data_IF_871716694194
#
_entry.id   IF_871716694194
#
_cell.length_a   1.000
_cell.length_b   1.000
_cell.length_c   1.000
_cell.angle_alpha   90.00
_cell.angle_beta   90.00
_cell.angle_gamma   90.00
#
_symmetry.space_group_name_H-M   'P 1'
#
loop_
_entity.id
_entity.type
_entity.pdbx_description
1 polymer ?
#
# COMPACT_ATOMS: atom_id res chain seq x y z
N UNK A 1 4.26 -23.16 -5.80
CA UNK A 1 3.85 -24.19 -7.10
C UNK A 1 3.73 -25.23 -6.70
N UNK A 2 3.19 -26.79 -7.36
CA UNK A 2 3.10 -28.20 -6.74
C UNK A 2 4.75 -28.28 -6.62
N UNK A 3 5.03 -29.03 -5.54
CA UNK A 3 6.45 -28.89 -4.88
C UNK A 3 6.93 -30.90 -5.48
N UNK A 4 6.78 -30.91 -6.36
CA UNK A 4 6.15 -32.79 -6.65
C UNK A 4 7.40 -33.17 -7.34
N UNK A 5 7.93 -32.16 -8.52
CA UNK A 5 9.09 -31.96 -9.38
C UNK A 5 10.55 -31.20 -8.65
N UNK A 6 10.31 -30.77 -7.95
CA UNK A 6 11.45 -30.20 -7.13
C UNK A 6 11.60 -31.38 -6.16
N UNK A 7 11.13 -32.15 -5.72
CA UNK A 7 11.34 -32.88 -4.38
C UNK A 7 11.88 -34.41 -5.29
N UNK A 8 11.07 -34.70 -6.44
CA UNK A 8 11.91 -35.62 -6.93
C UNK A 8 13.02 -35.72 -7.72
N UNK A 9 13.37 -34.33 -8.26
CA UNK A 9 14.93 -34.16 -9.03
C UNK A 9 15.58 -33.14 -8.28
N UNK A 10 15.32 -33.55 -6.65
CA UNK A 10 16.34 -32.43 -6.12
C UNK A 10 16.62 -31.12 -6.34
N UNK A 11 15.99 -30.08 -7.21
CA UNK A 11 16.70 -28.80 -8.05
C UNK A 11 15.63 -27.77 -7.66
N UNK A 12 16.35 -26.95 -7.58
CA UNK A 12 15.75 -25.29 -7.37
C UNK A 12 15.31 -24.68 -8.68
N UNK A 13 15.56 -25.22 -9.71
CA UNK A 13 14.89 -24.56 -11.15
C UNK A 13 13.39 -25.40 -11.16
N UNK A 14 12.73 -25.94 -10.46
CA UNK A 14 11.55 -25.93 -10.58
C UNK A 14 10.89 -25.85 -9.12
N UNK A 15 11.58 -24.81 -8.66
CA UNK A 15 10.71 -23.59 -7.71
C UNK A 15 11.04 -22.22 -8.36
N UNK A 16 9.56 -21.58 -8.39
CA UNK A 16 9.59 -19.92 -8.57
C UNK A 16 10.23 -19.12 -7.31
N UNK A 17 11.14 -18.62 -7.48
CA UNK A 17 12.17 -17.61 -7.17
C UNK A 17 11.78 -15.86 -7.60
N UNK A 18 10.96 -15.08 -7.06
CA UNK A 18 10.04 -13.79 -7.46
C UNK A 18 11.64 -13.21 -7.97
N UNK A 19 12.63 -13.21 -7.08
CA UNK A 19 14.13 -12.43 -7.28
C UNK A 19 14.69 -12.58 -8.94
N UNK A 20 14.61 -13.88 -9.55
CA UNK A 20 14.80 -14.08 -10.82
C UNK A 20 13.56 -14.43 -11.91
N UNK A 21 12.54 -13.20 -11.56
CA UNK A 21 11.57 -13.24 -12.30
C UNK A 21 11.92 -11.47 -13.07
N UNK A 22 11.26 -11.48 -13.95
CA UNK A 22 10.83 -9.91 -14.24
C UNK A 22 10.19 -9.55 -13.67
N UNK A 23 10.71 -8.02 -13.46
CA UNK A 23 10.09 -7.00 -12.28
C UNK A 23 8.09 -7.40 -12.02
N UNK A 24 7.61 -7.40 -13.19
CA UNK A 24 6.44 -7.56 -13.63
C UNK A 24 5.43 -9.00 -12.86
N UNK A 25 6.50 -10.24 -13.27
CA UNK A 25 5.84 -11.37 -12.69
C UNK A 25 6.19 -11.46 -11.80
N UNK A 26 7.30 -10.53 -10.71
CA UNK A 26 7.75 -11.00 -9.23
C UNK A 26 6.18 -10.34 -8.73
N UNK A 27 6.22 -9.07 -9.29
CA UNK A 27 4.85 -8.17 -8.50
C UNK A 27 3.55 -9.32 -8.42
N UNK A 28 3.41 -9.74 -9.71
CA UNK A 28 1.88 -10.89 -9.90
C UNK A 28 2.30 -12.17 -8.72
N UNK A 29 2.98 -12.31 -8.41
CA UNK A 29 3.17 -13.51 -7.09
C UNK A 29 2.47 -12.78 -6.43
N UNK A 30 2.84 -11.69 -5.56
CA UNK A 30 2.29 -11.04 -4.41
C UNK A 30 0.53 -10.78 -5.23
N UNK A 31 0.16 -9.91 -6.21
CA UNK A 31 -1.07 -9.61 -6.35
C UNK A 31 -1.69 -10.91 -7.04
N UNK A 32 -1.92 -11.91 -6.61
CA UNK A 32 -2.50 -12.95 -6.57
C UNK A 32 -3.47 -12.93 -5.52
N UNK A 33 -2.70 -12.61 -4.15
CA UNK A 33 -4.05 -12.61 -3.17
C UNK A 33 -4.08 -10.84 -2.90
N UNK A 34 -2.81 -10.01 -3.07
CA UNK A 34 -2.86 -8.65 -2.39
C UNK A 34 -3.72 -7.73 -3.10
N UNK A 35 -4.71 -8.04 -4.19
CA UNK A 35 -5.69 -7.86 -4.80
C UNK A 35 -7.44 -7.77 -4.68
N UNK A 36 -7.95 -7.14 -5.25
CA UNK A 36 -9.56 -7.15 -4.89
C UNK A 36 -10.40 -7.32 -6.55
N UNK A 37 -9.71 -7.77 -7.48
CA UNK A 37 -10.05 -8.42 -8.58
C UNK A 37 -10.80 -9.70 -8.42
N UNK A 38 -11.94 -10.18 -9.27
CA UNK A 38 -12.40 -11.20 -9.17
C UNK A 38 -11.83 -12.68 -10.45
N UNK A 39 -11.79 -13.63 -9.68
CA UNK A 39 -11.46 -14.85 -10.72
C UNK A 39 -12.06 -15.28 -11.46
N UNK A 40 -11.89 -15.45 -12.91
CA UNK A 40 -12.99 -16.36 -13.90
C UNK A 40 -14.18 -17.09 -12.99
N UNK A 41 -13.96 -17.70 -11.71
CA UNK A 41 -14.48 -18.44 -11.13
C UNK A 41 -15.07 -19.77 -11.75
N UNK A 42 -14.78 -21.18 -11.71
CA UNK A 42 -15.89 -21.95 -12.06
C UNK A 42 -16.49 -22.45 -11.21
N UNK A 43 -16.75 -23.61 -11.02
CA UNK A 43 -18.26 -24.01 -10.29
C UNK A 43 -18.73 -23.11 -8.90
N UNK A 44 -17.51 -22.08 -8.27
CA UNK A 44 -17.24 -21.67 -7.69
C UNK A 44 -17.27 -19.93 -7.49
N UNK A 45 -18.04 -19.17 -7.74
CA UNK A 45 -18.07 -17.71 -8.39
C UNK A 45 -18.27 -16.61 -6.96
N UNK A 46 -17.19 -15.50 -7.32
CA UNK A 46 -17.35 -14.54 -6.53
C UNK A 46 -16.33 -14.07 -5.82
N UNK A 47 -14.68 -15.39 -5.59
CA UNK A 47 -13.44 -15.15 -5.08
C UNK A 47 -12.54 -13.96 -5.59
N UNK A 48 -12.09 -13.17 -4.56
CA UNK A 48 -11.06 -12.51 -4.85
C UNK A 48 -9.66 -12.77 -5.27
N UNK A 49 -9.33 -14.29 -5.29
CA UNK A 49 -8.25 -15.00 -5.89
C UNK A 49 -8.31 -15.43 -7.62
N UNK A 50 -7.19 -15.06 -7.98
CA UNK A 50 -7.11 -15.60 -9.61
C UNK A 50 -7.63 -17.19 -9.82
N UNK A 51 -8.33 -17.56 -9.99
CA UNK A 51 -8.95 -18.87 -10.42
C UNK A 51 -9.81 -18.83 -11.37
N UNK A 52 -9.30 -19.85 -12.47
CA UNK A 52 -9.42 -19.54 -13.61
C UNK A 52 -10.89 -20.76 -13.71
N UNK A 53 -11.46 -21.30 -14.88
CA UNK A 53 -12.88 -21.39 -15.18
C UNK A 53 -12.32 -23.35 -14.76
N UNK A 54 -11.44 -23.74 -14.86
CA UNK A 54 -11.28 -25.51 -14.01
C UNK A 54 -11.01 -25.15 -12.64
N UNK A 55 -11.33 -24.23 -11.94
CA UNK A 55 -11.17 -24.28 -10.62
C UNK A 55 -9.71 -24.20 -9.93
N UNK A 56 -8.77 -24.04 -11.31
CA UNK A 56 -7.35 -23.31 -10.45
C UNK A 56 -6.79 -22.46 -10.38
N UNK A 57 -6.29 -22.24 -9.02
CA UNK A 57 -5.37 -20.99 -8.80
C UNK A 57 -4.44 -20.97 -9.85
N UNK A 58 -3.95 -19.26 -10.37
CA UNK A 58 -2.87 -19.19 -11.28
C UNK A 58 -1.58 -19.53 -10.67
N UNK A 59 -0.58 -20.17 -11.18
CA UNK A 59 0.33 -20.98 -10.79
C UNK A 59 1.10 -19.22 -10.71
N UNK A 60 2.33 -19.33 -9.44
CA UNK A 60 3.32 -18.64 -9.28
C UNK A 60 4.28 -18.42 -10.48
N UNK A 61 4.69 -17.55 -10.70
CA UNK A 61 5.65 -16.61 -11.56
C UNK A 61 5.17 -16.49 -13.23
N UNK A 62 3.43 -16.90 -13.18
CA UNK A 62 3.18 -16.60 -14.43
C UNK A 62 2.92 -14.98 -14.55
N UNK A 63 2.49 -14.55 -15.74
CA UNK A 63 2.77 -13.06 -16.27
C UNK A 63 1.32 -12.42 -15.95
N UNK A 64 1.27 -10.98 -16.34
CA UNK A 64 0.00 -10.76 -15.76
C UNK A 64 -0.69 -9.84 -16.98
N UNK A 65 0.02 -10.66 -17.99
CA UNK A 65 -1.07 -10.86 -19.67
C UNK A 65 -2.19 -12.51 -19.12
N UNK A 66 -1.61 -13.26 -18.30
CA UNK A 66 -2.23 -14.35 -18.12
C UNK A 66 -2.87 -14.12 -17.10
N UNK A 67 -2.63 -13.57 -16.12
CA UNK A 67 -3.31 -13.40 -14.96
C UNK A 67 -5.16 -13.07 -15.12
N UNK A 68 -4.93 -11.70 -16.21
CA UNK A 68 -5.92 -11.44 -16.84
C UNK A 68 -6.94 -11.76 -17.74
N UNK A 69 -6.11 -12.58 -18.72
CA UNK A 69 -6.79 -13.06 -19.69
C UNK A 69 -7.41 -14.35 -19.29
N UNK A 70 -6.64 -15.26 -18.04
CA UNK A 70 -7.08 -17.08 -18.37
C UNK A 70 -7.75 -16.60 -16.70
N UNK A 71 -7.47 -15.87 -15.85
CA UNK A 71 -7.44 -16.16 -14.10
C UNK A 71 -8.47 -14.97 -13.95
N UNK A 72 -8.56 -14.01 -14.28
CA UNK A 72 -9.47 -12.73 -13.30
C UNK A 72 -10.60 -12.96 -14.85
N UNK A 73 -11.81 -12.37 -13.90
CA UNK A 73 -13.48 -12.03 -14.61
C UNK A 73 -13.32 -10.79 -15.33
N UNK A 74 -13.70 -10.74 -16.62
CA UNK A 74 -13.09 -9.78 -17.99
C UNK A 74 -14.03 -8.18 -17.40
N UNK A 75 -15.27 -8.50 -16.29
CA UNK A 75 -15.42 -7.29 -16.09
C UNK A 75 -15.28 -6.86 -14.52
N UNK A 76 -14.46 -7.20 -13.42
CA UNK A 76 -14.14 -7.22 -12.34
C UNK A 76 -12.78 -7.78 -12.36
N UNK A 77 -12.00 -6.69 -13.22
CA UNK A 77 -10.82 -6.66 -13.29
C UNK A 77 -9.82 -6.31 -11.65
N UNK A 78 -10.09 -5.78 -11.15
CA UNK A 78 -9.75 -5.10 -9.88
C UNK A 78 -10.61 -4.39 -8.79
N UNK A 79 -10.87 -3.50 -8.14
CA UNK A 79 -11.57 -3.03 -6.79
C UNK A 79 -12.15 -2.28 -7.55
N UNK A 80 -13.67 -2.35 -6.79
CA UNK A 80 -14.89 -2.08 -6.83
C UNK A 80 -14.43 0.00 -6.50
N UNK A 81 -15.82 0.40 -7.32
CA UNK A 81 -15.12 2.21 -6.84
C UNK A 81 -15.41 2.29 -5.38
N UNK A 82 -16.31 1.47 -4.57
CA UNK A 82 -16.48 2.13 -3.51
C UNK A 82 -15.22 1.54 -2.15
N UNK A 83 -14.41 0.86 -2.86
CA UNK A 83 -12.80 0.61 -2.55
C UNK A 83 -11.86 1.03 -2.35
N UNK A 84 -11.93 2.67 -3.52
CA UNK A 84 -10.81 3.65 -3.42
C UNK A 84 -11.37 4.82 -2.92
N UNK A 85 -10.69 5.56 -2.93
CA UNK A 85 -10.92 7.00 -2.28
C UNK A 85 -11.06 7.82 -3.42
N UNK A 86 -11.75 8.94 -3.20
CA UNK A 86 -12.27 9.26 -4.50
C UNK A 86 -11.25 10.54 -5.35
N UNK A 87 -9.90 10.22 -4.99
CA UNK A 87 -9.03 10.73 -5.77
C UNK A 87 -9.00 9.40 -6.66
N UNK A 88 -9.42 8.74 -6.70
CA UNK A 88 -8.90 7.60 -7.97
C UNK A 88 -7.58 6.98 -7.75
N UNK A 89 -7.02 7.13 -6.66
CA UNK A 89 -5.36 6.50 -6.35
C UNK A 89 -5.62 5.97 -5.29
N UNK A 90 -5.85 6.34 -4.62
CA UNK A 90 -5.54 5.52 -3.20
C UNK A 90 -6.55 4.56 -2.80
N UNK A 91 -6.08 3.18 -2.38
CA UNK A 91 -7.33 1.98 -2.17
C UNK A 91 -7.59 2.52 -0.30
N UNK A 92 -9.23 1.86 -0.58
CA UNK A 92 -9.63 2.27 0.92
C UNK A 92 -10.02 0.93 1.53
N UNK A 93 -9.87 0.15 0.57
CA UNK A 93 -10.22 -1.04 1.65
C UNK A 93 -9.13 -2.32 1.53
N UNK A 94 -8.88 -2.90 2.68
CA UNK A 94 -7.45 -4.27 2.79
C UNK A 94 -7.48 -5.11 1.71
N UNK A 95 -6.15 -5.21 1.45
CA UNK A 95 -5.80 -6.44 0.46
C UNK A 95 -5.37 -5.79 -0.99
N UNK A 96 -5.57 -4.42 -0.81
CA UNK A 96 -5.18 -3.72 -2.49
C UNK A 96 -3.78 -3.34 -2.38
N UNK A 97 -2.87 -4.19 -1.75
CA UNK A 97 -1.13 -3.04 -2.26
C UNK A 97 -1.00 -3.70 -3.36
N UNK A 98 -1.32 -4.47 -4.19
CA UNK A 98 -1.28 -4.48 -5.67
C UNK A 98 -1.74 -3.38 -6.47
N UNK A 99 -2.92 -3.27 -6.20
CA UNK A 99 -3.13 -2.46 -7.41
C UNK A 99 -3.16 -0.93 -6.84
N UNK A 100 -2.60 -0.87 -5.82
CA UNK A 100 -2.09 0.25 -5.06
C UNK A 100 -0.34 0.83 -6.06
N UNK A 101 0.55 -0.23 -5.72
CA UNK A 101 1.57 -0.63 -6.29
C UNK A 101 1.65 -0.49 -7.66
N UNK A 102 0.88 -1.12 -8.48
CA UNK A 102 0.81 -0.91 -9.88
C UNK A 102 0.46 0.52 -10.44
N UNK A 103 -0.62 1.24 -9.63
CA UNK A 103 -0.56 2.78 -10.07
C UNK A 103 0.62 3.64 -9.36
N UNK A 104 1.93 2.79 -8.97
CA UNK A 104 3.03 3.59 -8.64
C UNK A 104 4.05 3.88 -9.28
N UNK A 105 5.30 4.75 -8.91
CA UNK A 105 6.20 5.03 -10.31
C UNK A 105 7.18 4.01 -9.92
N UNK A 106 7.24 2.99 -8.71
CA UNK A 106 7.81 1.89 -8.69
C UNK A 106 7.53 0.88 -9.66
N UNK A 107 6.20 0.62 -9.95
CA UNK A 107 5.56 -0.51 -10.78
C UNK A 107 6.39 0.03 -12.47
N UNK A 108 6.33 1.22 -12.67
CA UNK A 108 6.82 1.11 -14.03
C UNK A 108 7.77 2.97 -14.15
N UNK A 109 8.75 2.98 -14.10
CA UNK A 109 9.56 4.09 -14.68
C UNK A 109 10.77 4.18 -15.75
N UNK A 110 11.49 4.77 -16.30
CA UNK A 110 12.65 4.59 -17.06
C UNK A 110 13.92 4.09 -16.35
N UNK A 111 14.10 3.82 -14.98
CA UNK A 111 15.27 3.49 -14.35
C UNK A 111 16.06 2.22 -13.99
N UNK A 112 14.73 2.14 -12.86
CA UNK A 112 14.62 0.82 -12.29
C UNK A 112 13.42 0.30 -11.90
N UNK A 113 12.67 -1.06 -12.48
CA UNK A 113 11.30 -1.27 -12.46
C UNK A 113 11.83 -2.36 -10.84
N UNK A 114 11.18 -2.01 -10.02
CA UNK A 114 10.90 -2.34 -8.22
C UNK A 114 9.65 -3.58 -8.63
N UNK A 115 9.67 -4.17 -7.66
CA UNK A 115 9.04 -5.31 -7.36
C UNK A 115 9.07 -5.17 -5.78
N UNK A 116 7.65 -6.43 -5.26
CA UNK A 116 7.48 -6.25 -3.93
C UNK A 116 8.57 -7.11 -3.08
N UNK A 117 9.29 -7.95 -3.75
CA UNK A 117 10.48 -8.38 -3.34
C UNK A 117 11.77 -7.83 -2.98
N UNK A 118 11.90 -6.85 -3.88
CA UNK A 118 12.82 -5.55 -3.51
C UNK A 118 12.29 -4.98 -2.27
N UNK A 119 11.55 -4.91 -1.36
CA UNK A 119 11.53 -4.48 -0.29
C UNK A 119 11.15 -4.97 0.63
N UNK A 120 10.65 -6.49 0.46
CA UNK A 120 9.92 -7.79 1.34
C UNK A 120 10.71 -8.61 1.37
N UNK A 121 11.12 -9.61 2.62
CA UNK A 121 11.57 -10.81 2.13
C UNK A 121 10.56 -11.89 2.84
N UNK A 122 10.40 -12.81 1.34
CA UNK A 122 9.11 -13.66 1.39
C UNK A 122 8.72 -14.76 2.43
N UNK A 123 10.47 -15.04 2.94
CA UNK A 123 10.90 -15.95 3.92
C UNK A 123 10.23 -15.46 5.45
N UNK A 124 10.19 -14.35 5.85
CA UNK A 124 9.75 -13.78 6.96
C UNK A 124 10.95 -14.16 7.90
N UNK A 125 12.77 -13.65 7.18
CA UNK A 125 13.56 -14.18 8.18
C UNK A 125 14.46 -12.37 8.80
N UNK A 126 13.09 -11.71 8.66
CA UNK A 126 13.39 -10.62 9.47
C UNK A 126 12.44 -10.02 10.41
N UNK A 127 12.97 -9.13 11.20
CA UNK A 127 12.24 -8.29 12.78
C UNK A 127 11.72 -7.76 12.55
N UNK A 128 11.51 -6.85 11.15
CA UNK A 128 11.05 -6.06 10.57
C UNK A 128 9.22 -6.05 10.17
N UNK A 129 8.67 -5.04 10.39
CA UNK A 129 7.15 -5.15 10.42
C UNK A 129 6.92 -5.97 8.69
N UNK A 130 6.48 -6.41 8.57
CA UNK A 130 5.32 -7.21 7.46
C UNK A 130 6.68 -7.10 6.74
N UNK A 131 7.04 -8.03 7.26
CA UNK A 131 8.79 -8.72 6.85
C UNK A 131 9.20 -8.22 5.71
N UNK A 132 9.37 -6.52 6.02
CA UNK A 132 10.79 -5.62 5.25
C UNK A 132 11.96 -6.11 5.46
N UNK A 133 12.55 -6.31 4.42
CA UNK A 133 14.32 -6.31 4.39
C UNK A 133 14.89 -5.65 5.49
N UNK A 134 14.39 -4.30 5.40
CA UNK A 134 15.16 -2.97 6.05
C UNK A 134 14.19 -2.09 7.54
N UNK A 135 14.34 -1.88 8.21
CA UNK A 135 13.30 -1.38 9.40
C UNK A 135 13.03 0.10 8.82
N UNK A 136 11.50 0.21 8.51
CA UNK A 136 10.83 1.31 7.93
C UNK A 136 10.77 2.12 9.08
N UNK A 137 11.03 1.80 10.33
CA UNK A 137 10.70 3.32 11.50
C UNK A 137 12.17 3.95 12.01
N UNK A 138 13.19 3.57 10.84
CA UNK A 138 14.38 4.31 10.88
C UNK A 138 14.79 5.15 9.28
N UNK A 139 15.45 6.66 10.22
CA UNK A 139 15.37 7.96 9.10
C UNK A 139 16.77 7.57 8.19
N UNK A 140 16.90 6.54 8.50
CA UNK A 140 18.42 5.96 7.72
C UNK A 140 17.89 4.88 6.70
N UNK A 141 17.23 3.86 7.10
CA UNK A 141 16.82 3.19 6.87
C UNK A 141 17.49 2.64 5.42
N UNK A 142 18.11 1.91 4.89
CA UNK A 142 18.26 1.69 3.36
C UNK A 142 17.23 0.74 2.52
N UNK A 143 15.87 0.77 3.24
CA UNK A 143 14.53 0.89 2.78
C UNK A 143 14.22 1.02 1.67
N UNK A 144 13.94 2.75 1.81
CA UNK A 144 14.21 3.70 0.65
C UNK A 144 15.50 4.19 0.20
N UNK A 145 16.62 4.57 0.71
CA UNK A 145 17.43 5.27 0.40
C UNK A 145 18.83 4.49 -0.55
N UNK A 146 18.57 3.11 -0.49
CA UNK A 146 19.37 2.04 -0.96
C UNK A 146 19.51 2.57 -2.50
N UNK A 147 17.58 3.40 -3.23
CA UNK A 147 17.85 3.47 -4.35
C UNK A 147 17.30 5.62 -4.44
N UNK A 148 17.41 5.83 -3.37
CA UNK A 148 16.96 7.81 -3.21
C UNK A 148 17.59 8.05 -1.85
N UNK A 149 19.00 8.19 -2.13
CA UNK A 149 20.08 8.95 -1.43
C UNK A 149 19.63 9.95 -1.32
N UNK A 150 18.65 10.79 -0.23
CA UNK A 150 18.92 11.85 -0.01
C UNK A 150 18.92 12.45 0.98
N UNK A 151 18.93 13.18 2.24
CA UNK A 151 19.49 14.04 3.14
C UNK A 151 17.64 14.55 3.11
N UNK A 152 17.68 13.54 4.23
CA UNK A 152 15.88 13.47 4.90
C UNK A 152 15.35 15.65 5.14
N UNK A 153 15.96 15.95 5.74
CA UNK A 153 15.64 17.16 6.67
C UNK A 153 15.83 18.56 5.31
N UNK A 154 16.97 18.43 4.40
CA UNK A 154 17.10 19.33 3.20
C UNK A 154 15.72 19.02 2.30
N UNK A 155 15.43 17.28 2.04
CA UNK A 155 14.31 17.23 1.45
C UNK A 155 13.10 17.53 1.92
N UNK A 156 12.73 17.18 3.00
CA UNK A 156 11.26 18.16 3.40
C UNK A 156 11.71 19.50 3.62
N UNK A 157 12.83 20.18 3.91
CA UNK A 157 12.34 21.87 3.84
C UNK A 157 12.49 22.18 2.47
N UNK A 158 12.89 21.44 1.76
CA UNK A 158 12.76 21.86 -0.31
C UNK A 158 10.89 21.85 -0.58
N UNK A 159 10.72 20.22 0.25
CA UNK A 159 9.37 20.18 0.20
C UNK A 159 7.96 20.03 0.77
N UNK A 160 8.55 20.74 1.85
CA UNK A 160 7.27 21.39 2.72
C UNK A 160 7.17 23.15 3.11
N UNK A 161 8.72 23.42 2.85
CA UNK A 161 9.22 24.92 3.16
C UNK A 161 9.82 24.99 4.53
N UNK A 162 9.49 23.97 5.05
CA UNK A 162 10.42 23.77 6.90
C UNK A 162 10.91 22.44 7.17
N UNK A 163 11.87 22.48 8.27
CA UNK A 163 12.35 21.26 8.73
C UNK A 163 11.60 21.19 10.26
N UNK A 164 11.24 20.04 9.97
CA UNK A 164 10.82 19.44 10.99
C UNK A 164 11.76 18.73 12.02
N UNK A 165 11.19 19.20 13.17
CA UNK A 165 11.97 19.12 14.57
C UNK A 165 11.92 17.67 15.22
N UNK A 166 13.12 16.80 14.90
CA UNK A 166 13.04 15.86 15.72
C UNK A 166 12.94 14.19 14.00
N UNK A 167 14.76 14.65 13.43
CA UNK A 167 14.57 13.45 12.55
C UNK A 167 14.45 12.08 12.99
N UNK A 168 14.89 11.54 14.50
CA UNK A 168 14.30 10.31 14.76
C UNK A 168 13.03 9.97 14.82
N UNK A 169 12.29 10.84 14.42
CA UNK A 169 10.94 10.24 14.53
C UNK A 169 10.19 10.05 13.24
N UNK A 170 10.57 11.12 12.24
CA UNK A 170 10.19 10.91 10.70
C UNK A 170 10.91 10.24 9.86
N UNK A 171 10.37 8.77 9.31
CA UNK A 171 10.13 8.56 8.17
C UNK A 171 9.30 8.30 7.23
N UNK A 172 10.22 8.01 5.98
CA UNK A 172 9.94 7.96 4.43
C UNK A 172 8.21 7.55 4.38
N UNK A 173 8.26 6.53 5.08
CA UNK A 173 6.73 5.84 5.09
C UNK A 173 5.83 7.07 5.38
N UNK A 174 6.22 7.52 6.52
CA UNK A 174 5.42 8.16 7.66
C UNK A 174 4.46 9.51 6.32
N UNK A 175 4.77 9.94 5.45
CA UNK A 175 4.39 11.03 4.28
C UNK A 175 4.25 9.79 2.85
N UNK A 176 4.89 8.96 2.74
CA UNK A 176 4.85 8.77 1.04
C UNK A 176 4.02 6.98 1.36
N UNK A 177 3.57 6.76 2.31
CA UNK A 177 2.99 5.45 2.56
C UNK A 177 1.70 5.45 3.53
N UNK A 178 1.03 6.64 3.90
CA UNK A 178 -0.10 6.63 4.29
C UNK A 178 -0.83 6.13 4.69
N UNK A 179 -1.67 5.28 5.69
CA UNK A 179 -1.52 4.56 6.08
C UNK A 179 -3.75 4.76 5.53
N UNK A 180 -4.01 4.60 4.38
CA UNK A 180 -5.87 4.94 4.03
C UNK A 180 -6.48 3.81 3.74
N UNK A 181 -5.84 2.14 3.82
CA UNK A 181 -7.01 1.21 4.09
C UNK A 181 -7.00 0.75 5.37
N UNK A 182 -8.72 0.47 5.32
CA UNK A 182 -9.16 0.79 6.87
C UNK A 182 -9.91 -0.94 6.28
N UNK A 183 -9.92 -2.21 7.60
CA UNK A 183 -10.21 -3.04 7.76
C UNK A 183 -11.69 -2.84 7.72
N UNK A 184 -12.58 -3.47 6.82
CA UNK A 184 -14.24 -3.79 6.87
C UNK A 184 -14.90 -3.59 8.14
N UNK A 185 -15.30 -2.50 8.83
CA UNK A 185 -16.27 -2.67 9.95
C UNK A 185 -15.12 -1.87 10.67
N UNK A 186 -13.98 -1.93 10.44
CA UNK A 186 -13.46 -0.56 11.82
C UNK A 186 -13.18 0.74 10.96
N UNK A 187 -13.46 1.56 12.14
CA UNK A 187 -13.12 3.24 11.64
C UNK A 187 -11.57 3.04 11.70
N UNK A 188 -10.82 2.74 11.74
CA UNK A 188 -9.38 2.53 11.72
C UNK A 188 -8.85 3.01 13.27
N UNK A 189 -7.16 3.40 13.35
CA UNK A 189 -6.67 3.83 14.57
C UNK A 189 -7.18 5.46 14.43
N UNK A 190 -7.34 6.35 15.96
CA UNK A 190 -7.30 7.96 15.50
C UNK A 190 -6.13 8.26 14.84
N UNK A 191 -6.20 9.37 14.04
CA UNK A 191 -5.02 10.42 13.54
C UNK A 191 -5.18 11.35 14.75
N UNK A 192 -5.44 12.46 13.99
CA UNK A 192 -5.54 14.00 14.77
C UNK A 192 -6.82 14.28 15.53
N UNK A 193 -6.59 14.58 16.59
CA UNK A 193 -7.82 14.70 16.91
C UNK A 193 -7.85 16.59 16.71
N UNK A 194 -9.12 17.04 16.33
CA UNK A 194 -9.61 18.78 16.26
C UNK A 194 -10.65 19.00 18.09
N UNK A 195 -10.36 17.83 18.19
CA UNK A 195 -11.34 17.92 19.67
C UNK A 195 -11.06 16.77 20.53
N UNK A 196 -10.41 16.82 21.43
CA UNK A 196 -10.09 15.39 22.33
C UNK A 196 -11.44 14.37 22.72
N UNK A 197 -11.79 13.51 22.74
CA UNK A 197 -13.28 12.57 23.88
C UNK A 197 -12.51 13.36 25.41
N UNK A 198 -14.12 13.43 25.86
CA UNK A 198 -15.34 12.12 25.26
C UNK A 198 -16.45 13.10 23.85
N UNK A 199 -16.73 12.16 23.08
CA UNK A 199 -17.55 12.61 22.53
C UNK A 199 -19.23 12.38 22.82
N UNK A 200 -20.17 13.20 22.53
CA UNK A 200 -21.50 12.90 22.68
C UNK A 200 -22.09 11.78 22.00
N UNK A 201 -21.85 11.73 20.29
CA UNK A 201 -22.34 11.11 19.84
C UNK A 201 -21.87 10.68 18.33
N UNK A 202 -21.92 10.27 17.80
CA UNK A 202 -20.91 9.99 16.17
C UNK A 202 -20.71 10.51 15.28
N UNK A 203 -21.53 11.57 15.35
CA UNK A 203 -21.64 12.85 14.29
C UNK A 203 -20.76 14.07 15.00
N UNK A 204 -20.65 14.31 16.44
CA UNK A 204 -19.22 14.83 16.83
C UNK A 204 -18.05 14.23 16.77
N UNK A 205 -18.16 12.84 16.80
CA UNK A 205 -16.59 12.24 16.75
C UNK A 205 -16.21 12.77 15.12
N UNK A 206 -17.09 12.32 14.33
CA UNK A 206 -16.87 12.50 13.17
C UNK A 206 -16.04 14.09 12.83
N UNK A 207 -16.82 14.80 13.25
CA UNK A 207 -16.67 16.37 13.44
C UNK A 207 -15.33 16.87 14.16
N UNK A 208 -14.68 15.45 14.83
CA UNK A 208 -13.64 16.35 15.64
C UNK A 208 -12.42 15.40 15.87
N UNK A 209 -12.38 13.99 14.58
CA UNK A 209 -11.28 13.17 15.29
C UNK A 209 -11.18 12.88 13.77
N UNK A 210 -9.94 12.72 12.95
CA UNK A 210 -9.37 12.06 11.70
C UNK A 210 -9.28 10.85 12.10
N UNK A 211 -8.87 9.64 11.02
CA UNK A 211 -8.80 8.51 10.95
C UNK A 211 -7.42 8.04 10.42
N UNK A 212 -6.85 6.95 10.47
CA UNK A 212 -5.61 6.26 9.98
C UNK A 212 -6.05 4.87 9.63
N UNK A 213 -5.85 4.06 8.72
CA UNK A 213 -6.21 2.86 8.55
C UNK A 213 -4.97 1.89 8.77
N UNK A 214 -5.37 0.94 8.87
CA UNK A 214 -4.38 -0.25 9.18
C UNK A 214 -3.15 -0.81 8.45
N UNK A 215 -3.18 -0.11 7.31
CA UNK A 215 -2.16 -0.90 5.95
C UNK A 215 -2.39 0.52 5.08
N UNK A 216 -0.83 0.64 5.06
CA UNK A 216 -0.07 1.39 4.69
C UNK A 216 -0.22 1.50 2.68
N UNK A 217 -0.64 2.67 2.07
CA UNK A 217 -1.08 2.50 0.85
C UNK A 217 0.36 2.44 -0.08
N UNK A 218 0.55 1.73 -1.35
CA UNK A 218 1.92 1.27 -1.64
C UNK A 218 1.35 2.05 -2.91
N UNK A 219 0.91 3.36 -3.15
CA UNK A 219 0.90 4.77 -4.01
C UNK A 219 2.76 4.53 -4.42
N UNK A 220 3.44 5.10 -2.75
CA UNK A 220 4.33 5.96 -2.65
C UNK A 220 4.27 7.09 -3.31
N UNK A 221 3.54 7.60 -3.24
CA UNK A 221 2.79 9.29 -3.42
C UNK A 221 2.55 9.94 -2.42
N UNK A 222 2.85 11.09 -1.97
CA UNK A 222 2.19 12.13 -0.64
C UNK A 222 0.80 12.32 -1.10
N UNK A 223 -0.19 12.01 -0.48
CA UNK A 223 -1.38 12.90 -1.10
C UNK A 223 -1.73 14.02 -0.34
N UNK A 224 -2.09 14.89 -0.64
CA UNK A 224 -1.73 16.37 -0.17
C UNK A 224 -3.47 16.90 0.34
N UNK A 225 -3.37 17.77 1.42
CA UNK A 225 -4.84 18.15 2.11
C UNK A 225 -5.47 19.01 0.52
N UNK A 226 -4.89 19.36 -0.17
CA UNK A 226 -5.92 19.32 -1.38
C UNK A 226 -6.34 18.40 -2.22
N UNK A 227 -6.29 17.17 -1.79
CA UNK A 227 -7.01 16.16 -2.46
C UNK A 227 -8.68 16.05 -2.27
N UNK A 228 -9.15 15.29 -3.17
CA UNK A 228 -11.04 15.65 -3.51
C UNK A 228 -11.37 14.45 -1.90
N UNK A 229 -10.71 13.46 -1.61
CA UNK A 229 -11.03 12.94 -0.27
C UNK A 229 -10.57 13.39 1.08
N UNK A 230 -10.21 14.63 1.15
CA UNK A 230 -9.90 15.76 1.94
C UNK A 230 -10.57 16.88 1.93
N UNK A 231 -10.29 17.65 1.01
CA UNK A 231 -10.78 19.01 0.64
C UNK A 231 -12.24 19.52 1.12
N UNK A 232 -12.71 19.57 2.12
CA UNK A 232 -14.26 19.79 2.09
C UNK A 232 -14.84 18.58 2.87
N UNK A 233 -14.16 17.48 3.22
CA UNK A 233 -14.78 16.21 3.83
C UNK A 233 -14.64 16.09 5.25
N UNK A 234 -15.69 15.96 6.12
CA UNK A 234 -15.48 15.96 7.46
C UNK A 234 -14.57 15.56 7.96
N UNK A 235 -13.97 15.27 9.41
CA UNK A 235 -12.41 14.70 9.69
C UNK A 235 -12.71 13.06 9.71
N UNK A 236 -14.12 12.45 10.30
CA UNK A 236 -14.29 11.02 10.43
C UNK A 236 -14.37 10.33 9.19
N UNK A 237 -14.63 11.11 8.08
CA UNK A 237 -14.85 10.46 6.53
C UNK A 237 -13.53 11.21 5.67
N UNK A 238 -12.56 12.27 6.27
CA UNK A 238 -11.57 12.10 4.98
C UNK A 238 -10.61 11.02 4.76
N UNK A 239 -9.98 10.66 3.53
CA UNK A 239 -9.09 10.06 3.25
C UNK A 239 -7.77 10.42 4.44
N UNK A 240 -7.11 9.34 5.12
CA UNK A 240 -5.94 9.56 6.00
C UNK A 240 -5.00 9.98 4.54
N UNK A 241 -4.54 11.22 5.31
CA UNK A 241 -3.27 12.22 4.63
C UNK A 241 -2.10 12.00 5.91
N UNK A 242 -0.93 12.86 5.44
CA UNK A 242 0.27 12.18 6.40
C UNK A 242 0.00 13.94 7.42
N UNK A 243 -0.93 14.39 6.73
CA UNK A 243 -1.22 15.89 7.54
C UNK A 243 -2.43 15.60 8.54
N UNK A 244 -3.24 14.36 8.11
CA UNK A 244 -4.51 14.29 9.25
C UNK A 244 -4.05 12.62 9.95
N UNK A 245 -3.01 12.42 10.17
CA UNK A 245 -2.93 10.69 10.70
C UNK A 245 -2.18 10.95 11.56
N UNK A 246 -2.16 10.31 12.93
CA UNK A 246 -1.50 10.48 14.16
C UNK A 246 -0.03 11.79 13.79
N UNK A 247 0.72 11.55 13.22
CA UNK A 247 2.22 12.43 13.32
C UNK A 247 1.26 13.81 13.36
N UNK A 248 0.27 14.19 12.27
CA UNK A 248 -0.05 15.66 12.14
C UNK A 248 -0.57 16.37 13.67
N UNK A 249 -0.31 15.91 14.80
CA UNK A 249 -0.87 16.50 16.23
C UNK A 249 0.62 17.09 16.46
N UNK A 250 2.15 16.56 15.70
CA UNK A 250 3.03 17.47 15.77
C UNK A 250 3.31 18.59 15.02
N UNK A 251 2.38 18.96 13.63
CA UNK A 251 2.53 20.05 12.47
C UNK A 251 1.21 20.32 13.02
N UNK A 252 1.14 22.11 13.13
CA UNK A 252 0.14 22.55 12.94
C UNK A 252 -0.18 22.39 11.00
N UNK A 253 -0.94 21.90 10.89
CA UNK A 253 -1.73 21.58 9.13
C UNK A 253 -2.11 23.13 8.80
N UNK A 254 -2.45 24.02 9.66
CA UNK A 254 -2.73 25.00 9.28
C UNK A 254 -1.85 26.49 8.96
N UNK A 255 -0.70 26.08 9.31
CA UNK A 255 0.47 26.93 8.79
C UNK A 255 1.66 26.29 8.54
N UNK A 256 1.28 25.10 7.77
CA UNK A 256 2.51 24.46 6.36
C UNK A 256 2.29 25.24 5.33
N UNK A 257 3.49 25.80 4.51
CA UNK A 257 3.07 26.78 3.60
C UNK A 257 3.01 25.72 2.43
N UNK A 258 2.39 25.87 2.00
CA UNK A 258 2.29 25.29 0.12
C UNK A 258 3.22 25.54 -0.91
N UNK A 259 4.00 24.47 -0.93
CA UNK A 259 4.83 24.61 -2.73
C UNK A 259 4.36 23.50 -3.42
#
# INVERSE_FOLDING_TARGET
GPGSRHSAANNARYTVNPKYLSSERSTVVCGRCHDRRQGVGGPIVGYTQPINAESKMMPPGESRHTLLTQYTDPKKKGPAAGEIWPDDIHSKSPHQQYPDFYKSKMYRNQRLLVSCADCHDMHGGTPYRRWLIHNPDDPTSPLCQRCHGVDLLNHMETKLGARMKGQAITHCVNCHMPATMIAGGDAGAYGRFLKTPPYKDAAEEEKSAYWEGHINAHTFKVPLKTNVGVKGVSPGKTMPVPYTNSCGTCHNVAELPYK
#
